data_IF_889896237248
#
_entry.id   IF_889896237248
#
_cell.length_a   1.000
_cell.length_b   1.000
_cell.length_c   1.000
_cell.angle_alpha   90.00
_cell.angle_beta   90.00
_cell.angle_gamma   90.00
#
_symmetry.space_group_name_H-M   'P 1'
#
loop_
_entity.id
_entity.type
_entity.pdbx_description
1 polymer ?
#
# COMPACT_ATOMS: atom_id res chain seq x y z
N UNK A 1 29.92 19.30 -27.31
CA UNK A 1 28.29 18.78 -27.73
C UNK A 1 27.99 17.27 -26.63
N UNK A 2 27.67 17.41 -25.76
CA UNK A 2 27.17 16.65 -24.95
C UNK A 2 26.05 15.37 -25.08
N UNK A 3 26.54 14.34 -25.04
CA UNK A 3 25.05 13.35 -25.91
C UNK A 3 24.90 12.62 -24.49
N UNK A 4 23.28 13.33 -24.17
CA UNK A 4 22.97 12.15 -22.81
C UNK A 4 21.97 10.86 -23.08
N UNK A 5 23.09 10.05 -22.53
CA UNK A 5 22.61 8.65 -22.68
C UNK A 5 20.98 8.85 -22.14
N UNK A 6 20.17 8.02 -22.90
CA UNK A 6 18.94 7.34 -22.83
C UNK A 6 19.45 6.68 -21.94
N UNK A 7 18.92 6.34 -20.13
CA UNK A 7 18.52 4.98 -19.96
C UNK A 7 17.55 4.13 -20.37
N UNK A 8 18.32 3.18 -21.11
CA UNK A 8 16.69 2.00 -21.37
C UNK A 8 16.64 1.41 -19.77
N UNK A 9 15.31 2.08 -19.60
CA UNK A 9 14.92 1.43 -18.24
C UNK A 9 14.14 0.36 -18.76
N UNK A 10 14.76 -0.98 -18.58
CA UNK A 10 14.38 -2.01 -18.77
C UNK A 10 13.52 -2.38 -17.75
N UNK A 11 12.00 -2.15 -17.66
CA UNK A 11 10.98 -2.65 -16.47
C UNK A 11 11.46 -4.42 -16.66
N UNK A 12 11.27 -4.88 -15.19
CA UNK A 12 11.72 -6.21 -15.10
C UNK A 12 10.62 -7.34 -15.67
N UNK A 13 9.47 -6.93 -15.75
CA UNK A 13 8.59 -7.18 -16.33
C UNK A 13 8.21 -6.83 -17.46
N UNK A 14 8.49 -7.90 -18.90
CA UNK A 14 7.99 -7.36 -20.13
C UNK A 14 7.00 -7.78 -20.41
N UNK A 15 6.33 -8.33 -19.60
CA UNK A 15 4.52 -8.31 -20.21
C UNK A 15 3.80 -8.04 -18.52
N UNK A 16 2.96 -6.88 -18.98
CA UNK A 16 2.29 -5.94 -17.87
C UNK A 16 1.15 -7.07 -17.86
N UNK A 17 0.60 -7.81 -19.02
CA UNK A 17 -0.62 -8.81 -18.77
C UNK A 17 0.09 -9.91 -17.57
N UNK A 18 1.37 -10.30 -17.24
CA UNK A 18 2.05 -11.90 -16.34
C UNK A 18 1.24 -11.83 -15.21
N UNK A 19 1.19 -10.06 -14.45
CA UNK A 19 1.33 -10.25 -13.47
C UNK A 19 -0.38 -10.56 -13.17
N UNK A 20 -0.53 -11.61 -12.35
CA UNK A 20 -1.70 -12.57 -12.24
C UNK A 20 -1.80 -11.91 -10.83
N UNK A 21 -3.32 -11.44 -10.61
CA UNK A 21 -3.46 -10.30 -9.22
C UNK A 21 -3.61 -11.44 -8.11
N UNK A 22 -3.22 -10.80 -6.92
CA UNK A 22 -3.68 -11.64 -6.02
C UNK A 22 -4.72 -12.57 -5.36
N UNK A 23 -5.73 -12.04 -5.95
CA UNK A 23 -7.23 -12.55 -6.14
C UNK A 23 -7.58 -13.72 -6.95
N UNK A 24 -6.71 -13.85 -7.89
CA UNK A 24 -6.26 -15.07 -8.95
C UNK A 24 -5.71 -15.99 -8.07
N UNK A 25 -4.51 -15.99 -7.76
CA UNK A 25 -3.68 -16.73 -7.07
C UNK A 25 -4.61 -17.75 -5.95
N UNK A 26 -5.24 -16.78 -5.10
CA UNK A 26 -5.78 -17.70 -3.79
C UNK A 26 -7.52 -17.18 -3.79
N UNK A 27 -8.24 -16.77 -4.86
CA UNK A 27 -10.11 -16.78 -4.84
C UNK A 27 -10.12 -16.04 -3.34
N UNK A 28 -9.30 -15.08 -2.71
CA UNK A 28 -9.63 -14.32 -1.73
C UNK A 28 -10.53 -12.95 -2.54
N UNK A 29 -11.61 -12.58 -2.49
CA UNK A 29 -12.23 -11.08 -3.13
C UNK A 29 -12.42 -11.06 -2.02
N UNK A 30 -12.14 -9.21 -1.91
CA UNK A 30 -12.31 -7.97 -0.80
C UNK A 30 -14.11 -7.74 -0.59
N UNK A 31 -14.34 -8.17 0.49
CA UNK A 31 -16.20 -7.95 0.11
C UNK A 31 -16.02 -6.26 1.05
N UNK A 32 -17.00 -5.27 0.37
CA UNK A 32 -17.57 -4.13 1.32
C UNK A 32 -17.93 -4.65 2.49
N UNK A 33 -17.41 -3.61 3.70
CA UNK A 33 -18.58 -4.35 4.99
C UNK A 33 -19.35 -4.12 4.87
N UNK A 34 -20.33 -4.53 5.87
CA UNK A 34 -21.83 -4.56 5.85
C UNK A 34 -21.88 -4.02 7.67
N UNK A 35 -21.14 -3.73 8.24
CA UNK A 35 -21.55 -3.39 9.47
C UNK A 35 -20.67 -2.40 9.91
N UNK A 36 -21.12 -1.43 10.99
CA UNK A 36 -19.90 -0.70 11.49
C UNK A 36 -18.77 -1.14 12.23
N UNK A 37 -19.49 -2.38 12.69
CA UNK A 37 -18.07 -3.44 13.52
C UNK A 37 -17.07 -3.85 12.64
N UNK A 38 -17.55 -4.47 11.14
CA UNK A 38 -16.58 -4.33 10.30
C UNK A 38 -16.08 -3.53 10.32
N UNK A 39 -16.22 -2.44 9.46
CA UNK A 39 -15.93 -1.34 9.15
C UNK A 39 -14.47 -0.65 10.26
N UNK A 40 -15.05 -1.15 11.18
CA UNK A 40 -13.50 0.21 12.17
C UNK A 40 -13.02 -1.28 12.09
N UNK A 41 -13.13 -2.17 12.32
CA UNK A 41 -12.04 -3.38 11.93
C UNK A 41 -10.91 -3.22 10.90
N UNK A 42 -11.77 -2.89 9.47
CA UNK A 42 -10.94 -2.46 8.71
C UNK A 42 -10.34 -1.21 9.00
N UNK A 43 -10.71 -0.12 9.41
CA UNK A 43 -9.98 1.10 9.52
C UNK A 43 -8.36 1.03 9.77
N UNK A 44 -8.11 -0.28 10.41
CA UNK A 44 -6.81 -0.18 10.94
C UNK A 44 -5.71 -0.49 9.81
N UNK A 45 -6.34 -1.18 8.97
CA UNK A 45 -5.35 -1.53 7.66
C UNK A 45 -6.07 -0.72 6.25
N UNK A 46 -6.64 0.15 6.62
CA UNK A 46 -7.07 1.03 5.13
C UNK A 46 -6.87 2.37 4.94
N UNK A 47 -6.86 3.18 6.57
CA UNK A 47 -6.81 4.49 7.11
C UNK A 47 -5.53 4.81 6.75
N UNK A 48 -5.06 5.28 5.54
CA UNK A 48 -4.18 5.74 5.09
C UNK A 48 -4.07 7.37 5.24
N UNK A 49 -3.08 7.80 6.07
CA UNK A 49 -2.81 9.42 6.69
C UNK A 49 -2.86 10.00 5.48
N UNK A 50 -3.57 11.33 5.34
CA UNK A 50 -3.82 11.84 4.09
C UNK A 50 -2.38 13.03 4.15
N UNK A 51 -2.45 13.31 5.15
CA UNK A 51 -1.32 14.35 5.61
C UNK A 51 -0.27 14.01 5.87
N UNK A 52 1.11 14.81 5.49
CA UNK A 52 2.55 14.25 6.72
C UNK A 52 2.29 14.60 8.03
N UNK A 53 1.68 15.66 8.07
CA UNK A 53 1.56 15.81 9.72
C UNK A 53 0.80 14.73 10.33
N UNK A 54 -0.07 13.70 9.97
CA UNK A 54 -0.59 12.55 10.83
C UNK A 54 -0.23 11.69 10.57
N UNK A 55 0.98 11.85 9.19
CA UNK A 55 1.63 10.55 9.10
C UNK A 55 3.18 10.74 10.61
N UNK A 56 3.54 11.80 10.54
CA UNK A 56 4.31 12.11 12.07
C UNK A 56 3.81 11.78 12.90
N UNK A 57 2.45 11.72 13.87
CA UNK A 57 2.36 11.94 14.85
C UNK A 57 1.58 10.24 15.06
N UNK A 58 1.09 9.71 13.70
CA UNK A 58 0.91 8.47 13.94
C UNK A 58 2.80 7.03 14.15
N UNK A 59 3.58 8.24 13.75
CA UNK A 59 4.62 7.14 14.28
C UNK A 59 5.14 7.58 15.19
N UNK A 60 4.91 8.83 15.92
CA UNK A 60 5.50 9.54 17.24
C UNK A 60 4.38 7.80 18.16
N UNK A 61 3.16 8.06 17.97
CA UNK A 61 2.68 7.35 18.58
C UNK A 61 2.78 5.56 19.08
N UNK A 62 3.13 4.91 17.57
CA UNK A 62 3.78 3.85 17.79
C UNK A 62 5.03 3.49 18.65
N UNK A 63 6.06 4.36 18.52
CA UNK A 63 7.50 4.64 19.18
C UNK A 63 7.08 4.42 20.99
N UNK A 64 6.31 5.41 21.72
CA UNK A 64 5.78 5.13 22.84
C UNK A 64 5.15 4.13 23.23
N UNK A 65 4.09 3.15 22.42
CA UNK A 65 3.86 1.78 22.45
C UNK A 65 4.82 0.72 22.41
N UNK A 66 6.21 0.60 21.99
CA UNK A 66 7.41 -0.09 21.43
C UNK A 66 8.59 0.32 23.32
N UNK A 67 8.20 1.35 24.18
CA UNK A 67 8.57 2.05 24.94
C UNK A 67 8.82 0.40 26.08
N UNK A 68 7.63 -0.71 26.69
CA UNK A 68 7.38 -0.67 27.24
C UNK A 68 7.36 -2.56 26.80
#
# INVERSE_FOLDING_TARGET
MKYKKKKNIKYPFSDISSVVSYTECTGLTQFIPETEHEEESFRSIYDIPLSTDEVKQVREKEKDIKKY
#
